data_IF_042556816431
#
_entry.id   IF_042556816431
#
_cell.length_a   1.000
_cell.length_b   1.000
_cell.length_c   1.000
_cell.angle_alpha   90.00
_cell.angle_beta   90.00
_cell.angle_gamma   90.00
#
_symmetry.space_group_name_H-M   'P 1'
#
loop_
_entity.id
_entity.type
_entity.pdbx_description
1 polymer ?
#
# COMPACT_ATOMS: atom_id res chain seq x y z
N UNK A 1 -0.90 -22.76 0.04
CA UNK A 1 0.12 -21.71 -0.97
C UNK A 1 0.55 -20.70 -0.02
N UNK A 2 1.70 -20.08 -0.40
CA UNK A 2 2.10 -18.98 0.34
C UNK A 2 1.84 -17.90 -0.40
N UNK A 3 1.65 -16.75 0.26
CA UNK A 3 1.31 -15.71 -0.13
C UNK A 3 2.22 -14.68 0.02
N UNK A 4 3.02 -13.94 -0.81
CA UNK A 4 4.22 -12.94 -0.56
C UNK A 4 3.66 -11.41 -0.72
N UNK A 5 3.49 -11.06 0.41
CA UNK A 5 3.37 -9.41 0.74
C UNK A 5 4.23 -8.71 0.39
N UNK A 6 3.88 -7.87 -0.81
CA UNK A 6 4.56 -6.50 -0.91
C UNK A 6 4.12 -5.53 -1.07
N UNK A 7 5.06 -4.48 -0.28
CA UNK A 7 4.74 -3.23 0.48
C UNK A 7 5.50 -2.12 -0.47
N UNK A 8 5.06 -1.19 -1.33
CA UNK A 8 5.83 -0.42 -1.64
C UNK A 8 5.14 0.84 -1.72
N UNK A 9 6.94 1.83 -0.60
CA UNK A 9 6.57 2.88 -0.64
C UNK A 9 7.06 3.98 -1.89
N UNK A 10 6.31 4.60 -2.69
CA UNK A 10 6.62 5.39 -3.60
C UNK A 10 6.03 7.25 -3.09
N UNK A 11 7.49 7.88 -3.77
CA UNK A 11 7.71 8.92 -2.94
C UNK A 11 8.65 9.78 -4.02
N UNK A 12 8.44 10.94 -4.48
CA UNK A 12 9.03 11.83 -5.31
C UNK A 12 9.72 10.43 -6.48
N UNK A 13 9.13 9.89 -7.21
CA UNK A 13 9.28 8.78 -8.39
C UNK A 13 10.16 7.95 -7.86
N UNK A 14 10.74 7.83 -6.27
CA UNK A 14 11.41 6.76 -6.49
C UNK A 14 10.44 5.71 -5.58
N UNK A 15 11.23 4.25 -5.45
CA UNK A 15 10.26 2.92 -4.75
C UNK A 15 11.26 2.43 -3.86
N UNK A 16 10.47 2.08 -3.46
CA UNK A 16 11.23 1.18 -1.88
C UNK A 16 10.09 -0.32 -1.39
N UNK A 17 11.10 -1.20 -2.01
CA UNK A 17 10.08 -2.53 -2.26
C UNK A 17 10.22 -2.90 -0.29
N UNK A 18 9.20 -3.07 -0.16
CA UNK A 18 8.94 -3.92 1.34
C UNK A 18 8.46 -5.13 1.22
N UNK A 19 8.81 -6.55 2.20
CA UNK A 19 8.59 -7.92 1.53
C UNK A 19 8.50 -8.20 2.60
N UNK A 20 7.20 -8.89 3.35
CA UNK A 20 6.70 -9.14 4.49
C UNK A 20 6.72 -8.43 5.60
N UNK A 21 7.02 -7.29 5.83
CA UNK A 21 7.08 -5.92 6.35
C UNK A 21 8.70 -5.39 6.61
N UNK A 22 10.05 -6.45 5.74
CA UNK A 22 10.72 -5.86 5.76
C UNK A 22 11.65 -5.36 4.57
N UNK A 23 12.15 -4.54 4.47
CA UNK A 23 13.01 -3.76 3.18
C UNK A 23 14.02 -4.40 2.68
N UNK A 24 13.37 -4.78 1.18
CA UNK A 24 14.04 -5.85 0.58
C UNK A 24 15.13 -4.76 -1.01
N UNK A 25 16.08 -4.76 -0.78
CA UNK A 25 16.80 -4.40 -2.00
C UNK A 25 16.44 -4.76 -3.39
N UNK A 26 16.44 -3.77 -3.95
CA UNK A 26 16.05 -4.18 -5.70
C UNK A 26 17.06 -3.42 -6.41
N UNK A 27 17.63 -4.34 -7.20
CA UNK A 27 19.22 -3.86 -8.47
C UNK A 27 20.87 -3.78 -7.19
N UNK A 28 20.59 -4.47 -5.78
CA UNK A 28 21.46 -3.86 -5.09
C UNK A 28 21.50 -2.36 -4.60
N UNK A 29 19.80 -1.94 -4.77
CA UNK A 29 19.66 -0.71 -4.00
C UNK A 29 18.45 -0.71 -3.00
N UNK A 30 18.48 0.36 -2.14
CA UNK A 30 17.29 -0.18 -0.83
C UNK A 30 16.24 0.80 -1.70
N UNK A 31 16.81 2.20 -2.64
CA UNK A 31 15.64 2.29 -3.17
C UNK A 31 15.50 2.72 -4.32
N UNK A 32 15.08 2.84 -5.46
CA UNK A 32 14.92 2.92 -6.87
C UNK A 32 14.14 3.85 -7.81
N UNK A 33 14.64 4.59 -8.39
CA UNK A 33 14.06 5.58 -9.05
C UNK A 33 13.38 4.98 -10.32
N UNK A 34 12.11 5.73 -10.66
CA UNK A 34 11.25 5.23 -11.67
C UNK A 34 10.86 6.68 -12.49
N UNK A 35 11.69 6.14 -13.33
CA UNK A 35 11.38 6.96 -14.54
C UNK A 35 9.89 6.56 -16.04
N UNK A 36 9.64 5.39 -15.73
CA UNK A 36 8.74 4.72 -16.10
C UNK A 36 8.14 3.73 -15.42
N UNK A 37 7.11 3.38 -14.93
CA UNK A 37 6.70 2.39 -14.04
C UNK A 37 5.85 1.05 -14.86
N UNK A 38 6.18 0.76 -16.16
CA UNK A 38 5.58 -0.07 -16.88
C UNK A 38 7.57 -0.86 -16.91
N UNK A 39 8.44 -0.08 -17.06
CA UNK A 39 10.12 -0.85 -17.57
C UNK A 39 10.14 -1.47 -16.00
N UNK A 40 9.54 0.07 -14.93
CA UNK A 40 9.89 -1.16 -13.58
C UNK A 40 9.35 -2.15 -13.30
N UNK A 41 8.02 -2.35 -13.41
CA UNK A 41 7.43 -3.57 -13.59
C UNK A 41 7.92 -4.72 -14.53
N UNK A 42 8.28 -4.78 -15.24
CA UNK A 42 8.78 -5.60 -16.47
C UNK A 42 10.07 -5.87 -15.92
N UNK A 43 11.14 -5.15 -15.30
CA UNK A 43 12.31 -5.50 -14.62
C UNK A 43 12.00 -5.93 -13.52
N UNK A 44 10.86 -5.99 -12.58
CA UNK A 44 10.96 -6.00 -11.32
C UNK A 44 9.95 -7.75 -11.28
N UNK A 45 8.96 -8.20 -12.11
CA UNK A 45 8.96 -9.43 -13.14
C UNK A 45 10.08 -10.58 -13.30
N UNK A 46 11.00 -9.82 -14.15
CA UNK A 46 12.47 -10.41 -14.41
C UNK A 46 13.13 -11.16 -13.26
N UNK A 47 12.84 -10.27 -12.45
CA UNK A 47 14.06 -10.20 -11.25
C UNK A 47 13.65 -10.95 -9.98
N UNK A 48 12.16 -10.61 -9.53
CA UNK A 48 11.18 -11.71 -8.85
C UNK A 48 11.55 -12.76 -8.69
N UNK A 49 11.72 -13.55 -7.88
CA UNK A 49 12.00 -15.18 -8.06
C UNK A 49 10.42 -15.32 -7.92
N UNK A 50 9.56 -14.57 -7.25
CA UNK A 50 8.38 -14.71 -7.10
C UNK A 50 7.02 -15.21 -8.20
N UNK A 51 7.61 -13.95 -8.93
CA UNK A 51 6.60 -14.47 -10.56
C UNK A 51 6.15 -15.65 -11.11
N UNK A 52 7.34 -16.80 -10.95
CA UNK A 52 8.20 -18.04 -11.31
C UNK A 52 7.27 -18.99 -10.12
N UNK A 53 6.43 -19.01 -9.83
CA UNK A 53 5.84 -19.95 -8.29
C UNK A 53 4.58 -19.51 -8.67
N UNK A 54 3.43 -20.79 -8.39
CA UNK A 54 2.39 -21.08 -8.19
C UNK A 54 1.92 -19.86 -6.72
N UNK A 55 2.58 -18.65 -6.52
CA UNK A 55 2.28 -17.88 -5.16
C UNK A 55 1.51 -16.90 -5.92
N UNK A 56 0.44 -16.87 -4.79
CA UNK A 56 -0.12 -15.19 -4.88
C UNK A 56 0.68 -14.32 -4.22
N UNK A 57 0.37 -13.10 -5.15
CA UNK A 57 1.13 -11.48 -4.99
C UNK A 57 -0.42 -10.54 -4.35
N UNK A 58 0.15 -10.29 -3.25
CA UNK A 58 -0.84 -8.97 -2.63
C UNK A 58 0.21 -7.53 -2.48
N UNK A 59 -0.45 -6.57 -2.98
CA UNK A 59 0.10 -5.25 -3.49
C UNK A 59 -0.87 -4.50 -2.74
N UNK A 60 0.00 -3.54 -1.83
CA UNK A 60 0.00 -2.29 -1.42
C UNK A 60 0.90 -1.13 -1.41
N UNK A 61 0.51 -0.21 -1.71
CA UNK A 61 1.30 0.87 -2.20
C UNK A 61 0.59 2.21 -0.78
N UNK A 62 1.92 2.86 -0.91
CA UNK A 62 1.91 4.09 -0.04
C UNK A 62 2.35 4.97 -0.77
N UNK A 63 1.57 6.12 -1.34
CA UNK A 63 2.17 6.52 -2.61
C UNK A 63 2.13 8.46 -1.97
N UNK A 64 2.90 8.67 -2.16
CA UNK A 64 2.80 10.24 -1.84
C UNK A 64 1.69 11.03 -2.65
N UNK A 65 1.24 12.49 -3.14
CA UNK A 65 0.55 12.89 -3.33
C UNK A 65 0.68 13.11 -4.96
N UNK A 66 2.39 13.01 -4.98
CA UNK A 66 3.34 13.79 -6.21
C UNK A 66 2.92 12.28 -6.98
N UNK A 67 2.84 11.41 -6.86
CA UNK A 67 2.91 10.27 -7.80
C UNK A 67 1.62 10.22 -8.46
N UNK A 68 1.67 10.01 -10.07
CA UNK A 68 0.03 9.64 -10.88
C UNK A 68 -0.15 8.09 -10.67
N UNK A 69 -1.06 8.12 -9.40
CA UNK A 69 -1.78 7.00 -8.88
C UNK A 69 -3.08 6.41 -9.90
N UNK A 70 -3.12 6.91 -11.70
CA UNK A 70 -3.91 6.77 -12.26
C UNK A 70 -3.13 5.71 -13.18
N UNK A 71 -2.07 6.62 -13.64
CA UNK A 71 -0.23 5.78 -14.35
C UNK A 71 -0.35 4.36 -13.40
N UNK A 72 -0.30 4.57 -11.82
CA UNK A 72 -0.05 3.61 -11.36
C UNK A 72 -0.59 2.15 -11.67
N UNK A 73 -2.00 2.94 -11.13
CA UNK A 73 -2.93 1.65 -11.12
C UNK A 73 -3.23 1.13 -12.87
N UNK A 74 -3.13 1.67 -13.43
CA UNK A 74 -2.89 0.81 -15.09
C UNK A 74 -1.86 0.22 -15.80
N UNK A 75 -0.73 0.67 -14.72
CA UNK A 75 0.19 -0.21 -14.91
C UNK A 75 0.62 -1.76 -14.47
N UNK A 76 -0.19 -2.06 -13.24
CA UNK A 76 -0.51 -3.24 -12.05
C UNK A 76 -1.95 -3.55 -13.17
N UNK A 77 -2.94 -3.09 -13.94
CA UNK A 77 -4.02 -3.70 -14.07
C UNK A 77 -3.86 -5.82 -14.84
N UNK A 78 -2.96 -5.56 -14.99
CA UNK A 78 -2.58 -7.19 -15.45
C UNK A 78 -2.11 -7.74 -14.36
N UNK A 79 -1.98 -7.99 -13.17
CA UNK A 79 -2.18 -8.02 -12.24
C UNK A 79 -3.01 -8.24 -11.38
N UNK A 80 -3.98 -7.08 -11.38
CA UNK A 80 -5.53 -7.35 -10.94
C UNK A 80 -5.81 -9.13 -10.59
N UNK A 81 -6.00 -9.68 -9.72
CA UNK A 81 -7.09 -11.06 -9.56
C UNK A 81 -7.90 -10.72 -8.65
N UNK A 82 -9.19 -11.56 -8.80
CA UNK A 82 -10.36 -12.14 -8.15
C UNK A 82 -9.99 -11.58 -6.78
N UNK A 83 -10.62 -11.48 -5.48
CA UNK A 83 -10.54 -11.15 -4.37
C UNK A 83 -9.52 -12.17 -3.57
N UNK A 84 -8.91 -11.52 -3.34
CA UNK A 84 -7.48 -12.07 -2.57
C UNK A 84 -8.28 -12.36 -1.03
N UNK A 85 -8.07 -13.42 -0.34
CA UNK A 85 -8.81 -14.24 0.52
C UNK A 85 -7.38 -14.45 1.95
N UNK A 86 -6.09 -13.69 1.50
CA UNK A 86 -4.99 -13.63 2.01
C UNK A 86 -5.54 -12.88 3.36
N UNK A 87 -4.28 -12.88 4.63
CA UNK A 87 -5.04 -11.82 5.70
C UNK A 87 -4.67 -10.56 5.78
N UNK A 88 -5.37 -9.83 5.91
CA UNK A 88 -5.29 -8.03 5.12
C UNK A 88 -3.28 -7.32 5.72
N UNK A 89 -3.58 -6.04 5.00
CA UNK A 89 -2.30 -5.12 5.07
C UNK A 89 -2.84 -4.61 6.67
N UNK A 90 -1.95 -4.91 7.65
CA UNK A 90 -2.61 -4.58 9.06
C UNK A 90 -2.17 -3.04 10.02
N UNK A 91 -2.41 -2.66 10.79
CA UNK A 91 -2.02 -1.24 11.50
C UNK A 91 -0.21 -1.59 11.80
N UNK A 92 -0.18 -2.99 12.21
CA UNK A 92 1.03 -3.45 12.40
C UNK A 92 2.00 -2.94 11.45
N UNK A 93 1.84 -4.00 10.01
CA UNK A 93 2.67 -3.90 8.78
C UNK A 93 2.88 -2.52 8.69
N UNK A 94 1.88 -1.40 8.80
CA UNK A 94 1.95 0.27 8.48
C UNK A 94 3.09 0.70 9.77
N UNK A 95 2.81 0.29 10.55
CA UNK A 95 3.70 0.58 12.04
C UNK A 95 4.94 0.00 11.86
N UNK A 96 5.85 -1.20 11.08
CA UNK A 96 7.17 -1.24 10.47
C UNK A 96 7.59 -0.51 9.93
N UNK A 97 6.87 -0.67 8.69
CA UNK A 97 7.24 0.43 7.38
C UNK A 97 7.48 2.33 8.61
N UNK A 98 6.74 2.85 8.51
CA UNK A 98 6.73 3.99 9.42
C UNK A 98 8.38 3.61 10.51
N UNK A 99 8.09 2.61 10.59
CA UNK A 99 9.42 3.03 11.99
C UNK A 99 10.96 2.56 11.18
N UNK A 100 11.04 1.60 10.08
CA UNK A 100 11.97 1.49 9.23
C UNK A 100 12.28 3.04 8.42
N UNK A 101 11.33 3.27 7.84
CA UNK A 101 11.57 4.79 7.37
C UNK A 101 11.81 6.08 8.04
N UNK A 102 11.60 5.86 9.68
CA UNK A 102 12.04 6.69 11.07
C UNK A 102 11.00 8.30 10.47
N UNK A 103 9.97 7.92 10.32
CA UNK A 103 8.79 8.70 9.75
C UNK A 103 7.94 9.11 11.52
N UNK A 104 8.59 10.35 11.65
CA UNK A 104 7.69 11.16 12.86
C UNK A 104 6.35 11.67 12.73
N UNK A 105 6.22 12.28 11.46
CA UNK A 105 4.87 12.63 11.08
C UNK A 105 4.56 12.66 9.63
N UNK A 106 2.81 12.58 9.35
CA UNK A 106 2.61 12.06 8.34
C UNK A 106 1.19 12.12 8.05
N UNK A 107 0.30 12.52 6.84
CA UNK A 107 -0.96 12.45 6.91
C UNK A 107 -0.96 11.41 5.98
N UNK A 108 -2.25 10.65 6.45
CA UNK A 108 -2.48 9.45 5.83
C UNK A 108 -4.27 9.94 4.89
N UNK A 109 -4.18 9.24 4.03
CA UNK A 109 -5.33 9.28 3.49
C UNK A 109 -6.00 7.92 2.70
N UNK A 110 -7.07 7.45 3.32
CA UNK A 110 -7.38 6.29 2.85
C UNK A 110 -8.82 5.58 3.35
N UNK A 111 -9.70 5.26 2.02
CA UNK A 111 -11.08 5.19 1.88
C UNK A 111 -11.79 6.28 2.35
N UNK A 112 -11.39 7.49 1.70
CA UNK A 112 -11.93 8.89 2.14
C UNK A 112 -11.78 9.25 3.99
N UNK A 113 -11.19 8.35 4.71
CA UNK A 113 -10.75 9.00 5.81
C UNK A 113 -9.12 9.52 5.62
N UNK A 114 -8.83 10.61 6.20
CA UNK A 114 -7.68 11.29 6.00
C UNK A 114 -7.46 11.62 7.90
N UNK A 115 -6.27 11.04 8.11
CA UNK A 115 -5.64 11.77 9.71
C UNK A 115 -4.76 12.30 9.43
N UNK A 116 -3.74 12.73 10.61
CA UNK A 116 -2.55 13.14 10.62
C UNK A 116 -2.09 12.12 11.66
N UNK A 117 -1.06 11.36 11.77
CA UNK A 117 -0.37 10.74 12.79
C UNK A 117 0.72 11.03 13.23
N UNK A 118 1.30 11.14 14.50
CA UNK A 118 2.65 11.50 14.71
C UNK A 118 3.49 10.31 15.56
N UNK A 119 4.21 9.70 15.68
CA UNK A 119 5.29 9.25 16.61
C UNK A 119 5.53 9.48 18.13
N UNK A 120 4.87 8.86 18.78
CA UNK A 120 5.68 9.32 20.26
C UNK A 120 6.80 8.15 20.56
N UNK A 121 7.17 8.59 22.02
CA UNK A 121 7.98 7.14 22.41
C UNK A 121 7.46 5.85 22.57
N UNK A 122 6.14 5.14 22.25
CA UNK A 122 6.05 4.20 22.47
C UNK A 122 5.01 3.69 21.26
N UNK A 123 4.21 4.93 20.75
CA UNK A 123 3.42 4.35 19.58
C UNK A 123 2.83 5.31 18.62
N UNK A 124 2.50 5.48 17.72
CA UNK A 124 1.73 6.29 16.69
C UNK A 124 0.33 6.75 17.18
N UNK A 125 0.17 8.30 17.34
CA UNK A 125 -0.88 8.93 17.89
C UNK A 125 -1.84 9.91 16.73
N UNK A 126 -3.07 10.07 16.53
CA UNK A 126 -3.47 10.73 15.74
C UNK A 126 -3.21 12.27 16.41
N UNK A 127 -2.95 13.43 15.29
CA UNK A 127 -3.01 14.82 15.93
C UNK A 127 -3.74 15.55 15.33
N UNK A 128 -3.72 16.93 15.62
CA UNK A 128 -4.30 17.92 14.74
C UNK A 128 -3.85 18.38 13.16
N UNK A 129 -4.15 18.34 12.34
CA UNK A 129 -3.78 18.46 10.58
C UNK A 129 -2.63 19.70 10.40
N UNK A 130 -1.80 19.55 9.77
CA UNK A 130 -0.59 20.44 9.17
C UNK A 130 -0.65 20.15 7.80
N UNK A 131 -0.49 20.96 6.87
CA UNK A 131 -0.90 21.47 5.59
C UNK A 131 0.37 20.57 5.14
N UNK A 132 1.55 21.27 5.57
CA UNK A 132 2.86 20.84 5.55
C UNK A 132 3.19 19.86 5.27
N UNK A 133 2.93 19.02 5.66
CA UNK A 133 3.26 17.48 5.73
C UNK A 133 3.03 16.31 4.58
N UNK A 134 3.81 15.48 4.57
CA UNK A 134 3.47 14.74 3.12
C UNK A 134 2.64 13.85 3.20
N UNK A 135 2.11 14.04 2.13
CA UNK A 135 0.38 13.21 2.26
C UNK A 135 1.29 11.80 1.50
N UNK A 136 0.67 10.87 2.47
CA UNK A 136 0.57 9.08 1.73
C UNK A 136 -0.87 8.38 1.54
N UNK A 137 -0.71 8.33 0.29
CA UNK A 137 -1.94 7.56 0.23
C UNK A 137 -2.52 6.06 -0.04
N UNK A 138 -3.04 5.05 0.82
CA UNK A 138 -2.91 3.81 1.06
C UNK A 138 -3.88 3.17 -0.02
N UNK A 139 -3.16 2.49 -1.12
CA UNK A 139 -3.76 1.93 -1.91
C UNK A 139 -3.40 0.71 -2.07
N UNK A 140 -5.17 -1.02 -2.03
CA UNK A 140 -4.54 -2.11 -2.02
C UNK A 140 -5.84 -2.68 -2.28
N UNK A 141 -5.54 -4.48 -2.32
CA UNK A 141 -7.25 -4.77 -2.27
C UNK A 141 -7.20 -5.52 -1.10
N UNK A 142 -6.58 -5.61 -0.13
CA UNK A 142 -6.87 -6.20 0.99
C UNK A 142 -6.25 -5.62 2.33
N UNK A 143 -6.27 -4.56 2.33
CA UNK A 143 -6.40 -3.23 3.63
C UNK A 143 -7.27 -3.68 4.51
N UNK A 144 -6.94 -3.83 6.05
CA UNK A 144 -7.57 -3.30 7.02
C UNK A 144 -8.68 -1.94 6.83
N UNK A 145 -9.97 -2.02 6.92
CA UNK A 145 -10.39 -0.98 6.66
C UNK A 145 -10.59 0.09 7.83
N UNK A 146 -10.20 -0.24 8.95
CA UNK A 146 -9.86 0.57 10.15
C UNK A 146 -8.68 0.60 10.31
N UNK A 147 -7.79 0.47 9.58
CA UNK A 147 -6.20 0.78 9.70
C UNK A 147 -5.77 1.86 10.45
N UNK A 148 -6.39 2.89 9.68
CA UNK A 148 -6.32 4.47 10.35
C UNK A 148 -6.64 4.34 11.94
N UNK A 149 -7.65 3.99 12.32
CA UNK A 149 -7.64 3.96 13.32
C UNK A 149 -7.28 3.32 14.37
N UNK A 150 -6.52 1.93 14.24
CA UNK A 150 -6.45 0.74 14.75
C UNK A 150 -4.68 1.57 15.19
N UNK A 151 -3.93 2.47 14.08
CA UNK A 151 -2.36 2.87 14.55
C UNK A 151 -2.49 4.12 14.97
N UNK A 152 -3.51 4.76 15.05
CA UNK A 152 -3.63 5.65 15.87
C UNK A 152 -3.94 5.65 17.01
N UNK A 153 -4.57 4.12 17.59
CA UNK A 153 -4.66 3.51 18.78
C UNK A 153 -6.11 4.13 18.86
N UNK A 154 -7.07 4.92 17.82
CA UNK A 154 -8.33 4.86 18.52
C UNK A 154 -9.66 3.79 18.66
N UNK A 155 -10.72 3.60 19.71
CA UNK A 155 -11.52 2.61 19.40
C UNK A 155 -11.81 1.93 18.56
N UNK A 156 -11.86 1.06 18.21
CA UNK A 156 -12.27 -0.19 16.85
C UNK A 156 -13.85 -0.28 17.54
N UNK A 157 -14.74 -0.34 16.95
CA UNK A 157 -15.78 -1.08 17.05
C UNK A 157 -15.84 -2.60 16.79
N UNK A 158 -15.81 -3.67 17.14
CA UNK A 158 -16.16 -5.27 17.02
C UNK A 158 -17.26 -5.19 15.96
N UNK A 159 -16.97 -4.66 14.71
CA UNK A 159 -17.88 -5.18 13.38
C UNK A 159 -17.07 -6.61 13.52
N UNK A 160 -18.51 -7.53 13.13
CA UNK A 160 -18.31 -9.11 12.47
C UNK A 160 -17.44 -8.42 11.41
N UNK A 161 -16.09 -9.49 11.15
CA UNK A 161 -15.69 -9.65 9.95
C UNK A 161 -16.42 -9.93 8.67
N UNK A 162 -16.89 -8.86 8.28
CA UNK A 162 -17.96 -8.46 6.97
C UNK A 162 -16.88 -9.17 5.75
N UNK A 163 -17.42 -9.76 4.67
CA UNK A 163 -16.77 -9.88 3.21
C UNK A 163 -15.67 -9.26 2.85
N UNK A 164 -14.82 -9.56 2.70
CA UNK A 164 -13.64 -8.43 1.97
C UNK A 164 -14.25 -7.42 1.48
N UNK A 165 -14.04 -6.09 1.84
CA UNK A 165 -14.40 -5.26 0.31
C UNK A 165 -13.18 -5.15 -0.14
N UNK A 166 -13.85 -4.39 -1.58
CA UNK A 166 -12.98 -4.16 -2.47
C UNK A 166 -12.04 -2.92 -1.94
N UNK A 167 -10.57 -3.24 -1.73
CA UNK A 167 -10.09 -1.86 -1.29
C UNK A 167 -9.84 -1.08 -2.96
N UNK A 168 -9.15 0.08 -2.22
CA UNK A 168 -8.73 1.21 -3.11
C UNK A 168 -8.75 0.18 -4.83
N UNK A 169 -7.58 -0.39 -5.02
CA UNK A 169 -7.37 -1.22 -6.60
C UNK A 169 -8.49 -2.36 -7.05
N UNK A 170 -9.04 -2.77 -6.29
CA UNK A 170 -9.97 -3.49 -6.35
C UNK A 170 -11.67 -2.98 -7.09
N UNK A 171 -12.09 -1.86 -5.93
CA UNK A 171 -12.89 -0.78 -6.57
C UNK A 171 -12.50 -0.11 -8.40
N UNK A 172 -11.14 -0.05 -8.31
CA UNK A 172 -10.60 1.08 -9.74
C UNK A 172 -10.80 0.06 -10.72
N UNK A 173 -10.47 -1.09 -10.77
CA UNK A 173 -10.59 -2.22 -11.55
C UNK A 173 -11.98 -2.47 -12.57
N UNK A 174 -12.71 -2.81 -11.03
CA UNK A 174 -14.27 -3.27 -11.97
C UNK A 174 -14.92 -1.75 -11.96
N UNK A 175 -14.82 -0.64 -11.76
CA UNK A 175 -14.68 0.26 -12.22
C UNK A 175 -14.66 0.62 -14.10
N UNK A 176 -13.14 0.08 -13.91
CA UNK A 176 -13.28 0.70 -15.55
C UNK A 176 -13.35 -1.16 -16.41
N UNK A 177 -13.60 -2.28 -15.64
CA UNK A 177 -14.61 -3.19 -16.83
C UNK A 177 -16.17 -2.89 -16.75
N UNK A 178 -16.65 -2.19 -16.10
CA UNK A 178 -17.96 -1.78 -16.69
C UNK A 178 -17.64 -0.38 -17.30
N UNK A 179 -16.96 0.29 -17.30
CA UNK A 179 -17.04 1.17 -18.54
C UNK A 179 -16.70 0.84 -19.80
N UNK A 180 -15.97 -0.71 -20.07
CA UNK A 180 -15.80 -1.02 -21.24
C UNK A 180 -16.76 -2.22 -21.38
N UNK A 181 -17.48 -2.14 -20.80
CA UNK A 181 -19.12 -3.08 -21.01
C UNK A 181 -19.99 -2.12 -21.50
N UNK A 182 -20.18 -1.04 -21.80
CA UNK A 182 -20.84 0.00 -22.21
C UNK A 182 -20.27 1.00 -23.41
#
# INVERSE_FOLDING_TARGET
MKIHRYFFWIEDNFIEIYKDGKLERYDGEDRTYINNLENFWKKWESNSRIMLSDEKIDFTFLVDEKTDRENLLNSIEKYSYEIDLSPEFSSEDLKKILDIKNIKKVIFNYNNEEITIAKTEEKYMETEFEDELTKIFILGNNINEDILKEISNQRVEKKEKKDYKLGRLGSYFKKKEKNRER
#
